data_IF_524568019239
#
_entry.id   IF_524568019239
#
_cell.length_a   1.000
_cell.length_b   1.000
_cell.length_c   1.000
_cell.angle_alpha   90.00
_cell.angle_beta   90.00
_cell.angle_gamma   90.00
#
_symmetry.space_group_name_H-M   'P 1'
#
loop_
_entity.id
_entity.type
_entity.pdbx_description
1 polymer ?
#
# COMPACT_ATOMS: atom_id res chain seq x y z
N UNK A 1 8.13 11.27 50.40
CA UNK A 1 9.46 10.91 49.54
C UNK A 1 9.26 12.47 48.55
N UNK A 2 10.89 13.14 48.46
CA UNK A 2 11.06 14.55 47.54
C UNK A 2 11.26 14.09 46.43
N UNK A 3 10.36 14.73 45.46
CA UNK A 3 10.15 14.33 43.68
C UNK A 3 11.74 15.36 43.45
N UNK A 4 12.71 14.42 43.04
CA UNK A 4 13.84 15.29 42.22
C UNK A 4 12.81 15.70 40.96
N UNK A 5 12.84 17.09 40.62
CA UNK A 5 12.65 17.50 39.67
C UNK A 5 13.88 17.57 38.82
N UNK A 6 13.92 16.54 37.29
CA UNK A 6 15.33 15.82 36.57
C UNK A 6 14.77 17.08 35.82
N UNK A 7 13.91 17.10 35.23
CA UNK A 7 13.92 18.40 34.34
C UNK A 7 14.93 19.39 33.66
N UNK A 8 15.76 19.81 35.79
CA UNK A 8 16.66 21.08 35.42
C UNK A 8 17.78 20.16 35.99
N UNK A 9 17.68 19.17 36.50
CA UNK A 9 19.55 18.81 36.86
C UNK A 9 20.25 18.36 35.71
N UNK A 10 21.62 18.35 36.05
CA UNK A 10 23.04 18.24 34.88
C UNK A 10 22.75 17.81 33.44
N UNK A 11 22.49 18.95 32.92
CA UNK A 11 22.06 19.13 31.24
C UNK A 11 23.47 19.28 30.88
N UNK A 12 23.94 17.95 29.75
CA UNK A 12 25.16 17.87 28.85
C UNK A 12 24.73 18.09 27.90
N UNK A 13 25.53 19.66 27.09
CA UNK A 13 25.42 20.07 25.81
C UNK A 13 25.77 19.28 24.71
N UNK A 14 26.72 18.83 25.05
CA UNK A 14 28.07 17.97 23.73
C UNK A 14 27.08 16.24 23.39
N UNK A 15 26.41 15.76 23.60
CA UNK A 15 26.05 14.23 23.42
C UNK A 15 24.96 14.89 22.67
N UNK A 16 25.18 14.35 20.99
CA UNK A 16 24.05 14.56 20.44
C UNK A 16 23.66 12.90 20.19
N UNK A 17 24.23 11.89 20.09
CA UNK A 17 24.21 10.20 19.92
C UNK A 17 24.02 9.30 21.08
N UNK A 18 22.92 8.83 21.11
CA UNK A 18 22.68 7.80 22.18
C UNK A 18 22.59 6.41 22.29
N UNK A 19 23.09 5.71 22.19
CA UNK A 19 22.85 3.93 21.55
C UNK A 19 22.39 3.38 23.57
N UNK A 20 21.49 2.94 23.46
CA UNK A 20 21.08 2.21 24.76
C UNK A 20 19.71 1.02 24.50
N UNK A 21 20.47 -0.02 23.18
CA UNK A 21 19.88 -1.35 22.90
C UNK A 21 20.10 -1.83 24.37
N UNK A 22 19.23 -3.03 23.75
CA UNK A 22 18.74 -4.21 24.81
C UNK A 22 18.53 -4.33 26.24
N UNK A 23 17.88 -2.33 26.62
CA UNK A 23 18.17 -2.32 28.38
C UNK A 23 16.66 -2.91 28.36
N UNK A 24 16.39 -2.61 30.02
CA UNK A 24 15.39 -3.68 30.43
C UNK A 24 14.55 -2.33 30.40
N UNK A 25 14.08 -1.04 29.70
CA UNK A 25 13.26 -0.34 30.31
C UNK A 25 12.10 -0.21 28.98
N UNK A 26 11.10 0.04 30.01
CA UNK A 26 9.24 -0.54 29.24
C UNK A 26 8.57 1.09 29.35
N UNK A 27 9.55 1.83 29.42
CA UNK A 27 8.63 3.47 29.92
C UNK A 27 8.86 4.60 29.49
N UNK A 28 8.43 4.74 28.44
CA UNK A 28 8.91 6.45 27.72
C UNK A 28 9.09 7.25 29.08
N UNK A 29 8.53 7.66 30.21
CA UNK A 29 8.89 8.51 31.30
C UNK A 29 9.53 8.55 31.10
N UNK A 30 11.01 7.00 31.28
CA UNK A 30 12.31 6.97 31.84
C UNK A 30 12.96 7.26 30.69
N UNK A 31 12.93 7.14 29.56
CA UNK A 31 13.18 7.91 28.43
C UNK A 31 13.61 9.40 28.45
N UNK A 32 12.66 9.83 28.52
CA UNK A 32 12.06 11.51 28.71
C UNK A 32 14.00 11.67 29.66
N UNK A 33 13.83 10.89 30.63
CA UNK A 33 15.00 11.58 31.44
C UNK A 33 16.39 11.63 30.88
N UNK A 34 16.48 10.93 29.57
CA UNK A 34 18.02 11.19 28.97
C UNK A 34 17.49 12.15 27.95
N UNK A 35 16.14 12.64 27.49
CA UNK A 35 15.94 13.67 26.73
C UNK A 35 16.64 15.49 27.76
N UNK A 36 16.03 14.89 28.45
CA UNK A 36 16.13 16.14 29.70
C UNK A 36 17.78 16.71 29.93
N UNK A 37 18.45 15.03 30.30
CA UNK A 37 19.87 15.53 30.62
C UNK A 37 21.12 15.40 29.17
N UNK A 38 20.11 15.37 28.14
CA UNK A 38 20.88 15.53 26.55
C UNK A 38 19.65 16.33 25.50
N UNK A 39 19.93 17.85 26.21
CA UNK A 39 18.75 18.55 25.27
C UNK A 39 19.29 18.71 23.77
N UNK A 40 20.47 18.52 23.43
CA UNK A 40 20.89 18.40 21.68
C UNK A 40 21.09 17.15 20.87
N UNK A 41 20.06 15.97 21.85
CA UNK A 41 20.29 14.59 21.14
C UNK A 41 19.57 14.36 19.95
N UNK A 42 20.45 14.26 19.37
CA UNK A 42 19.44 13.87 17.41
C UNK A 42 19.53 12.73 17.48
N UNK A 43 20.17 11.85 17.58
CA UNK A 43 20.01 10.45 17.58
C UNK A 43 20.06 9.32 18.87
N UNK A 44 18.73 8.36 18.50
CA UNK A 44 18.65 7.53 20.25
C UNK A 44 18.26 6.48 19.53
N UNK A 45 18.86 5.46 20.08
CA UNK A 45 18.78 4.18 19.70
C UNK A 45 18.41 3.44 21.04
N UNK A 46 16.94 2.73 20.76
CA UNK A 46 16.35 2.11 21.88
C UNK A 46 16.06 0.68 21.50
N UNK A 47 16.51 0.20 20.62
CA UNK A 47 16.67 -1.37 20.09
C UNK A 47 16.64 -2.32 21.39
N UNK A 48 15.22 -3.43 21.13
CA UNK A 48 15.76 -4.23 22.08
C UNK A 48 15.21 -3.52 23.28
N UNK A 49 14.85 -2.43 23.79
CA UNK A 49 13.89 -2.14 24.85
C UNK A 49 12.56 -2.62 25.02
N UNK A 50 11.77 -2.92 25.92
CA UNK A 50 10.44 -3.17 26.19
C UNK A 50 9.28 -2.19 26.41
N UNK A 51 9.57 -1.50 25.50
CA UNK A 51 8.73 0.24 25.51
C UNK A 51 7.54 -0.42 24.97
N UNK A 52 6.31 -0.05 25.84
CA UNK A 52 4.88 -0.83 25.01
C UNK A 52 4.14 0.51 24.63
N UNK A 53 4.65 1.70 24.87
CA UNK A 53 3.85 2.71 24.87
C UNK A 53 4.25 4.17 25.09
N UNK A 54 4.29 5.04 24.26
CA UNK A 54 4.55 6.53 24.26
C UNK A 54 4.21 7.51 25.34
N UNK A 55 2.74 6.98 25.21
CA UNK A 55 1.80 7.69 25.90
C UNK A 55 2.21 7.49 28.07
N UNK A 56 2.10 8.83 28.49
CA UNK A 56 2.58 9.38 29.65
C UNK A 56 1.68 9.24 30.59
N UNK A 57 0.25 9.24 30.03
CA UNK A 57 -0.92 9.74 30.87
C UNK A 57 -1.57 7.87 31.40
N UNK A 58 -1.12 6.55 30.52
CA UNK A 58 -2.11 5.64 30.98
C UNK A 58 -1.08 5.00 31.85
N UNK A 59 0.14 5.50 32.75
CA UNK A 59 0.57 5.31 33.52
C UNK A 59 0.01 5.47 35.24
N UNK A 60 -0.78 6.87 35.10
CA UNK A 60 -1.10 7.64 36.45
C UNK A 60 -2.94 7.46 36.02
N UNK A 61 -3.63 6.62 36.24
CA UNK A 61 -5.01 7.17 36.55
C UNK A 61 -5.66 6.97 37.33
N UNK A 62 -4.49 7.20 38.96
CA UNK A 62 -4.98 7.77 40.30
C UNK A 62 -3.99 8.72 40.85
N UNK A 63 -4.06 9.72 41.03
CA UNK A 63 -3.60 11.00 41.75
C UNK A 63 -2.97 12.01 41.09
N UNK A 64 -4.26 13.05 41.52
CA UNK A 64 -4.08 14.57 41.56
C UNK A 64 -2.46 14.55 41.35
N UNK A 65 -2.57 16.26 40.65
CA UNK A 65 -2.14 17.42 40.70
C UNK A 65 -1.92 17.99 39.49
N UNK A 66 -2.34 19.18 38.83
CA UNK A 66 -1.88 19.96 38.02
C UNK A 66 -0.46 20.31 37.90
N UNK A 67 0.42 19.54 37.10
CA UNK A 67 1.80 20.48 36.88
C UNK A 67 1.98 20.25 35.61
N UNK A 68 1.97 20.84 34.53
CA UNK A 68 2.35 21.27 33.28
C UNK A 68 2.20 19.70 32.52
N UNK A 69 1.77 19.72 31.78
CA UNK A 69 1.34 18.56 30.81
C UNK A 69 2.45 18.06 30.37
N UNK A 70 3.34 16.88 30.66
CA UNK A 70 4.33 16.44 30.37
C UNK A 70 4.00 15.96 29.01
N UNK A 71 4.59 16.63 27.80
CA UNK A 71 4.80 16.26 26.82
C UNK A 71 5.65 14.96 26.74
N UNK A 72 5.93 13.93 25.99
CA UNK A 72 6.62 12.61 25.73
C UNK A 72 7.85 13.34 24.93
N UNK A 73 7.18 14.55 24.09
CA UNK A 73 7.91 15.05 23.02
C UNK A 73 9.01 15.99 23.82
N UNK A 74 8.61 16.89 24.65
CA UNK A 74 9.52 18.21 24.95
C UNK A 74 10.59 17.85 25.54
N UNK A 75 11.63 16.78 25.99
CA UNK A 75 12.50 16.24 26.14
C UNK A 75 13.58 15.87 25.11
N UNK A 76 12.95 16.31 23.80
CA UNK A 76 13.02 15.33 22.53
C UNK A 76 13.21 16.93 21.15
N UNK A 77 13.30 17.33 21.17
CA UNK A 77 13.08 19.08 20.38
C UNK A 77 14.04 18.57 19.47
N UNK A 78 15.51 18.00 19.43
CA UNK A 78 16.41 18.22 18.63
C UNK A 78 16.33 16.60 17.31
N UNK A 79 15.61 16.02 18.10
CA UNK A 79 15.51 14.15 17.44
C UNK A 79 15.39 14.25 16.47
N UNK A 80 16.47 13.20 15.51
CA UNK A 80 16.36 13.72 13.63
C UNK A 80 16.49 12.22 13.74
N UNK A 81 16.60 11.45 14.87
CA UNK A 81 17.14 9.73 14.59
C UNK A 81 16.43 9.12 15.30
N UNK A 82 15.70 8.19 15.73
CA UNK A 82 14.73 7.68 16.36
C UNK A 82 14.79 5.86 15.85
N UNK A 83 15.81 5.17 16.83
CA UNK A 83 15.42 3.59 16.14
C UNK A 83 14.59 2.75 17.54
N UNK A 84 13.45 2.26 17.41
CA UNK A 84 12.54 1.64 18.37
C UNK A 84 12.29 0.06 17.89
N UNK A 85 13.30 -0.07 17.06
CA UNK A 85 13.42 -1.80 16.51
C UNK A 85 13.15 -2.93 17.58
N UNK A 86 12.17 -4.08 17.69
CA UNK A 86 12.28 -5.06 18.56
C UNK A 86 12.18 -3.89 19.86
N UNK A 87 11.07 -3.02 19.68
CA UNK A 87 10.30 -3.12 21.20
C UNK A 87 8.72 -3.46 21.15
N UNK A 88 8.34 -3.40 22.40
CA UNK A 88 6.69 -3.91 22.46
C UNK A 88 5.75 -2.83 21.53
N UNK A 89 5.80 -1.78 21.18
CA UNK A 89 4.65 -1.16 20.67
C UNK A 89 3.93 -1.81 19.49
N UNK A 90 2.23 -1.65 20.03
CA UNK A 90 1.29 -2.42 19.68
C UNK A 90 0.40 -1.32 19.30
N UNK A 91 0.56 -0.39 19.20
CA UNK A 91 -0.95 0.62 18.39
C UNK A 91 -0.55 1.62 17.48
N UNK A 92 -1.40 1.74 16.62
CA UNK A 92 -1.17 3.03 16.15
C UNK A 92 -1.16 4.45 16.50
N UNK A 93 -1.43 4.49 17.58
CA UNK A 93 -1.53 5.73 18.30
C UNK A 93 -0.53 6.22 18.41
N UNK A 94 0.14 5.46 18.96
CA UNK A 94 1.71 5.40 19.16
C UNK A 94 2.61 6.06 18.33
N UNK A 95 2.43 5.31 17.33
CA UNK A 95 2.88 5.99 15.84
C UNK A 95 2.97 7.46 15.85
N UNK A 96 1.14 7.59 15.92
CA UNK A 96 1.03 9.05 15.82
C UNK A 96 1.87 10.42 16.84
N UNK A 97 1.56 9.38 18.05
CA UNK A 97 2.88 10.22 19.16
C UNK A 97 4.03 10.41 18.27
N UNK A 98 4.54 9.66 17.75
CA UNK A 98 5.93 10.27 16.79
C UNK A 98 5.99 10.83 16.11
N UNK A 99 4.82 11.24 14.96
CA UNK A 99 4.68 12.55 14.48
C UNK A 99 4.83 13.58 15.30
N UNK A 100 4.93 14.27 16.30
CA UNK A 100 4.93 15.18 17.29
C UNK A 100 6.23 15.40 17.56
N UNK A 101 7.36 14.82 17.37
CA UNK A 101 8.49 15.42 17.45
C UNK A 101 8.77 16.08 16.34
N UNK A 102 9.09 16.87 16.26
CA UNK A 102 9.06 18.74 15.43
C UNK A 102 10.77 18.13 14.25
N UNK A 103 11.53 17.51 14.43
CA UNK A 103 12.55 17.17 13.23
C UNK A 103 12.62 15.85 13.15
N UNK A 104 11.96 14.90 13.79
CA UNK A 104 12.08 13.61 13.40
C UNK A 104 11.92 13.42 11.88
N UNK A 105 13.30 12.83 11.02
CA UNK A 105 13.68 12.39 9.87
C UNK A 105 13.67 11.16 10.07
N UNK A 106 14.12 10.49 10.34
CA UNK A 106 14.46 9.04 10.32
C UNK A 106 13.80 7.72 11.39
N UNK A 107 12.99 7.08 10.90
CA UNK A 107 12.34 6.19 12.00
C UNK A 107 13.01 4.59 11.10
N UNK A 108 13.55 3.89 12.75
CA UNK A 108 13.13 2.71 12.38
C UNK A 108 12.11 1.50 13.51
N UNK A 109 11.69 0.82 13.10
CA UNK A 109 10.37 0.53 13.81
C UNK A 109 10.25 -0.91 13.40
N UNK A 110 11.12 -1.78 12.95
CA UNK A 110 10.62 -3.12 12.78
C UNK A 110 10.43 -4.20 14.35
N UNK A 111 10.31 -5.75 13.96
CA UNK A 111 10.17 -5.97 14.93
C UNK A 111 9.46 -5.92 15.53
N UNK A 112 8.15 -5.07 16.10
CA UNK A 112 7.27 -4.51 16.99
C UNK A 112 5.92 -5.06 16.82
N UNK A 113 5.15 -5.90 18.26
CA UNK A 113 3.73 -6.32 17.79
C UNK A 113 3.14 -5.59 16.99
N UNK A 114 3.02 -4.47 16.36
CA UNK A 114 2.39 -3.70 15.37
C UNK A 114 2.43 -4.58 14.44
N UNK A 115 3.11 -4.86 13.90
CA UNK A 115 3.36 -5.86 12.61
C UNK A 115 2.96 -7.10 12.81
N UNK A 116 2.32 -7.78 13.97
CA UNK A 116 1.94 -9.55 14.41
C UNK A 116 0.69 -9.41 13.28
N UNK A 117 -0.34 -8.64 12.97
CA UNK A 117 -1.45 -8.76 12.71
C UNK A 117 -1.24 -8.93 10.69
N UNK A 118 -1.97 -9.47 10.28
CA UNK A 118 -1.65 -10.12 9.00
C UNK A 118 -2.71 -9.16 7.91
N UNK A 119 -3.52 -8.20 8.50
CA UNK A 119 -4.58 -7.12 8.23
C UNK A 119 -3.71 -6.29 6.74
N UNK A 120 -2.13 -6.37 7.08
CA UNK A 120 -1.25 -5.05 5.84
C UNK A 120 -0.67 -6.01 5.04
N UNK A 121 -0.65 -6.01 3.77
CA UNK A 121 0.99 -6.17 3.21
C UNK A 121 1.92 -5.36 3.88
N UNK A 122 3.63 -5.16 3.58
CA UNK A 122 4.47 -4.77 3.29
C UNK A 122 4.57 -3.30 3.40
N UNK A 123 3.67 -3.06 2.03
CA UNK A 123 3.79 -2.10 1.36
C UNK A 123 2.64 -0.85 2.03
N UNK A 124 1.20 -1.72 2.13
CA UNK A 124 0.40 -0.82 3.15
C UNK A 124 0.59 -0.21 4.65
N UNK A 125 1.62 -1.28 5.13
CA UNK A 125 2.06 -0.70 6.47
C UNK A 125 3.01 0.46 5.96
N UNK A 126 3.78 0.28 4.78
CA UNK A 126 4.98 1.23 4.46
C UNK A 126 3.82 2.61 4.66
N UNK A 127 2.75 2.57 3.38
CA UNK A 127 1.91 4.12 3.56
C UNK A 127 1.12 4.32 4.34
N UNK A 128 0.76 3.43 5.38
CA UNK A 128 -0.26 3.89 6.62
C UNK A 128 1.23 4.42 7.74
N UNK A 129 2.49 4.12 7.23
CA UNK A 129 3.41 4.73 8.38
C UNK A 129 3.83 6.15 7.42
N UNK A 130 3.86 6.32 6.78
CA UNK A 130 4.48 7.44 5.35
C UNK A 130 3.17 8.53 6.25
N UNK A 131 2.25 8.15 5.96
CA UNK A 131 0.98 9.06 5.46
C UNK A 131 0.67 9.75 6.87
N UNK A 132 1.24 9.30 8.55
CA UNK A 132 0.78 9.45 9.50
C UNK A 132 1.90 10.01 10.13
N UNK A 133 3.25 10.17 9.72
CA UNK A 133 4.53 10.88 10.10
C UNK A 133 5.00 11.73 8.89
N UNK A 134 4.64 12.84 9.12
CA UNK A 134 4.49 13.73 7.94
C UNK A 134 6.38 14.30 7.74
N UNK A 135 7.24 14.46 8.94
CA UNK A 135 8.20 14.94 8.94
C UNK A 135 9.31 13.57 8.37
N UNK A 136 9.05 12.31 8.94
CA UNK A 136 10.03 11.25 8.30
C UNK A 136 10.14 11.22 6.68
N UNK A 137 11.42 11.45 6.95
CA UNK A 137 12.05 11.01 5.29
C UNK A 137 12.54 9.73 4.77
N UNK A 138 12.84 8.83 6.06
CA UNK A 138 13.25 7.63 5.64
C UNK A 138 12.84 6.39 6.52
N UNK A 139 12.12 5.60 6.43
CA UNK A 139 11.98 4.46 7.14
C UNK A 139 12.80 3.21 7.21
N UNK A 140 12.89 2.52 8.22
CA UNK A 140 13.51 1.26 8.61
C UNK A 140 15.62 1.20 7.46
N UNK A 141 15.78 2.20 7.14
CA UNK A 141 16.97 2.33 6.11
C UNK A 141 16.78 2.11 5.11
N UNK A 142 15.90 1.92 4.42
CA UNK A 142 15.63 1.95 3.13
C UNK A 142 15.24 3.22 2.39
N UNK A 143 15.37 3.36 1.18
CA UNK A 143 15.01 4.80 0.44
C UNK A 143 14.63 5.83 1.19
N UNK A 144 14.99 6.80 0.76
CA UNK A 144 14.04 8.01 0.78
C UNK A 144 12.70 8.54 0.27
N UNK A 145 12.26 8.86 1.37
CA UNK A 145 10.61 9.17 0.90
C UNK A 145 10.48 10.03 0.07
N UNK A 146 10.00 9.69 -1.26
CA UNK A 146 9.97 10.64 -2.05
C UNK A 146 8.77 11.82 -2.05
N UNK A 147 8.66 12.70 -2.84
CA UNK A 147 7.33 13.72 -2.99
C UNK A 147 5.91 13.01 -3.44
N UNK A 148 6.25 12.20 -4.76
CA UNK A 148 5.42 11.29 -4.97
C UNK A 148 4.53 10.28 -3.89
N UNK A 149 5.31 9.16 -3.73
CA UNK A 149 5.48 8.47 -2.77
C UNK A 149 4.54 8.90 -1.26
N UNK A 150 5.01 9.82 -1.02
CA UNK A 150 4.19 10.56 0.07
C UNK A 150 2.88 11.37 -0.12
N UNK A 151 2.64 11.67 -1.52
CA UNK A 151 1.09 12.38 -1.61
C UNK A 151 0.44 10.94 -2.01
N UNK A 152 1.08 9.66 -2.62
CA UNK A 152 0.18 8.58 -2.94
C UNK A 152 0.19 8.23 -1.73
N UNK A 153 0.70 8.01 -0.58
CA UNK A 153 0.60 7.33 1.01
C UNK A 153 -0.36 8.18 1.71
N UNK A 154 -0.28 9.71 1.41
CA UNK A 154 -1.45 10.47 2.36
C UNK A 154 -2.75 10.28 1.64
N UNK A 155 -2.88 10.36 0.16
CA UNK A 155 -4.30 9.90 -0.73
C UNK A 155 -4.50 8.89 -0.90
N UNK A 156 -4.13 7.73 -0.37
CA UNK A 156 -4.48 6.09 0.26
C UNK A 156 -4.81 6.43 1.91
N UNK A 157 -4.27 6.87 2.57
CA UNK A 157 -4.50 7.22 3.56
C UNK A 157 -6.18 7.50 3.71
N UNK A 158 -6.38 8.83 3.03
CA UNK A 158 -7.83 9.24 3.17
C UNK A 158 -8.88 8.14 2.82
N UNK A 159 -8.33 7.84 1.51
CA UNK A 159 -9.25 6.30 1.21
C UNK A 159 -9.40 5.14 1.86
N UNK A 160 -8.70 5.25 2.76
CA UNK A 160 -8.56 3.70 3.81
C UNK A 160 -9.64 4.19 5.16
N UNK A 161 -9.38 5.54 5.26
CA UNK A 161 -10.72 5.93 6.38
C UNK A 161 -11.59 6.63 5.92
N UNK A 162 -11.98 6.90 5.10
CA UNK A 162 -13.04 7.53 4.49
C UNK A 162 -14.44 7.17 4.42
N UNK A 163 -14.84 5.55 4.77
CA UNK A 163 -15.65 4.78 4.68
C UNK A 163 -15.84 4.18 5.95
N UNK A 164 -14.58 4.39 6.81
CA UNK A 164 -15.20 3.71 8.60
C UNK A 164 -15.39 5.08 9.31
N UNK A 165 -16.01 4.34 10.23
CA UNK A 165 -16.36 5.17 11.46
C UNK A 165 -15.94 6.72 11.93
N UNK A 166 -16.69 7.68 12.26
CA UNK A 166 -15.53 9.14 12.77
C UNK A 166 -14.69 8.70 14.26
N UNK A 167 -15.47 7.54 14.74
CA UNK A 167 -14.18 7.40 15.98
C UNK A 167 -13.12 6.46 15.40
N UNK A 168 -13.41 6.02 14.52
CA UNK A 168 -12.17 5.37 14.11
C UNK A 168 -10.92 5.84 12.88
N UNK A 169 -11.30 7.19 12.78
CA UNK A 169 -10.81 8.34 11.79
C UNK A 169 -9.70 8.92 12.74
N UNK A 170 -8.26 9.18 12.61
CA UNK A 170 -7.47 9.58 13.38
C UNK A 170 -7.22 11.11 13.05
N UNK A 171 -6.93 12.14 13.89
CA UNK A 171 -6.99 13.57 13.51
C UNK A 171 -6.20 14.02 12.22
N UNK A 172 -5.10 12.73 11.87
CA UNK A 172 -4.54 12.80 11.17
C UNK A 172 -5.47 12.50 9.78
N UNK A 173 -6.31 12.20 9.61
CA UNK A 173 -7.48 12.02 8.45
C UNK A 173 -7.96 13.34 8.10
N UNK A 174 -8.11 14.23 9.11
CA UNK A 174 -8.84 15.63 8.87
C UNK A 174 -7.93 16.51 8.34
N UNK A 175 -6.34 16.07 8.75
CA UNK A 175 -5.13 17.35 8.36
C UNK A 175 -5.08 16.68 6.53
N UNK A 176 -5.20 15.74 6.74
CA UNK A 176 -4.85 15.80 5.56
C UNK A 176 -6.03 15.45 4.34
N UNK A 177 -7.33 15.89 4.91
CA UNK A 177 -8.18 16.07 3.78
C UNK A 177 -8.20 17.36 3.98
N UNK A 178 -7.86 18.49 4.42
CA UNK A 178 -7.72 20.20 4.11
C UNK A 178 -6.47 19.99 3.31
N UNK A 179 -5.51 19.36 3.03
CA UNK A 179 -4.55 19.54 2.39
C UNK A 179 -4.85 18.77 1.07
N UNK A 180 -5.20 18.21 0.86
CA UNK A 180 -5.40 17.28 -0.35
C UNK A 180 -6.80 16.98 -0.84
N UNK A 181 -7.78 17.89 -0.17
CA UNK A 181 -9.23 17.47 -0.42
C UNK A 181 -9.96 16.26 -0.60
N UNK A 182 -11.33 16.42 -0.47
CA UNK A 182 -12.18 15.23 -0.39
C UNK A 182 -11.91 14.40 -1.51
N UNK A 183 -11.35 13.29 -1.44
CA UNK A 183 -11.21 12.24 -2.80
C UNK A 183 -12.51 11.51 -3.12
N UNK A 184 -12.67 11.14 -4.43
CA UNK A 184 -13.21 10.41 -4.70
C UNK A 184 -13.29 8.99 -4.48
N UNK A 185 -14.23 7.72 -4.42
CA UNK A 185 -14.03 6.34 -4.36
C UNK A 185 -13.05 6.14 -5.26
N UNK A 186 -12.13 5.22 -5.17
CA UNK A 186 -11.41 4.57 -6.46
C UNK A 186 -12.57 3.64 -7.23
N UNK A 187 -13.29 3.69 -8.41
CA UNK A 187 -13.83 2.94 -9.80
C UNK A 187 -13.05 1.75 -9.54
N UNK A 188 -13.39 0.62 -9.60
CA UNK A 188 -12.56 -0.43 -9.95
C UNK A 188 -13.10 -1.29 -10.76
N UNK A 189 -11.79 -0.84 -11.84
CA UNK A 189 -12.23 -1.17 -13.18
C UNK A 189 -10.89 -1.99 -13.66
N UNK A 190 -11.60 -3.58 -14.20
CA UNK A 190 -10.53 -4.40 -14.56
C UNK A 190 -10.08 -4.50 -15.67
N UNK A 191 -8.92 -4.07 -15.78
CA UNK A 191 -8.10 -3.70 -16.88
C UNK A 191 -7.21 -5.36 -17.29
N UNK A 192 -7.52 -6.28 -17.34
CA UNK A 192 -7.28 -7.26 -17.64
C UNK A 192 -8.27 -7.78 -19.32
N UNK A 193 -7.24 -7.92 -20.00
CA UNK A 193 -7.36 -7.77 -21.50
C UNK A 193 -8.91 -9.14 -21.95
N UNK A 194 -9.73 -8.75 -22.33
CA UNK A 194 -11.10 -9.74 -22.36
C UNK A 194 -10.76 -10.86 -23.00
N UNK A 195 -11.12 -12.40 -21.88
CA UNK A 195 -10.77 -13.47 -22.56
C UNK A 195 -11.58 -13.72 -23.48
N UNK A 196 -12.93 -13.34 -23.44
CA UNK A 196 -14.27 -14.05 -24.43
C UNK A 196 -14.51 -12.63 -25.00
N UNK A 197 -14.49 -12.62 -26.08
CA UNK A 197 -15.11 -11.65 -27.01
C UNK A 197 -16.10 -12.22 -28.04
N UNK A 198 -17.30 -11.91 -28.71
CA UNK A 198 -18.41 -12.43 -29.17
C UNK A 198 -17.63 -11.92 -30.84
N UNK A 199 -18.04 -13.05 -31.70
CA UNK A 199 -17.60 -13.11 -33.02
C UNK A 199 -18.86 -13.63 -33.83
N UNK A 200 -18.94 -13.50 -34.99
CA UNK A 200 -19.70 -13.72 -35.98
C UNK A 200 -19.13 -14.96 -36.96
N UNK A 201 -19.95 -16.24 -36.47
CA UNK A 201 -19.29 -17.29 -37.74
C UNK A 201 -20.39 -17.54 -38.93
N UNK A 202 -19.12 -17.05 -39.73
CA UNK A 202 -20.09 -17.74 -41.18
C UNK A 202 -19.55 -18.50 -42.20
N UNK A 203 -20.65 -19.88 -42.55
CA UNK A 203 -20.55 -20.58 -43.16
C UNK A 203 -21.88 -20.80 -43.95
N UNK A 204 -21.41 -20.14 -45.61
CA UNK A 204 -21.67 -20.47 -46.65
C UNK A 204 -23.34 -19.21 -46.73
N UNK A 205 -24.73 -19.43 -46.14
CA UNK A 205 -25.78 -18.79 -45.95
C UNK A 205 -26.06 -18.52 -44.45
N UNK A 206 -25.31 -19.52 -43.60
CA UNK A 206 -25.81 -19.59 -42.51
C UNK A 206 -24.45 -18.36 -41.69
N UNK A 207 -25.50 -17.69 -40.64
CA UNK A 207 -24.41 -16.98 -39.85
C UNK A 207 -25.16 -16.98 -38.13
N UNK A 208 -23.92 -16.89 -37.14
CA UNK A 208 -24.20 -17.00 -35.84
C UNK A 208 -23.26 -16.49 -35.10
N UNK A 209 -23.79 -15.26 -34.17
CA UNK A 209 -22.80 -14.49 -33.01
C UNK A 209 -22.35 -15.26 -31.86
N UNK A 210 -21.05 -15.87 -31.88
CA UNK A 210 -20.63 -16.98 -30.57
C UNK A 210 -19.68 -15.98 -29.66
N UNK A 211 -19.82 -16.91 -28.30
CA UNK A 211 -18.69 -16.28 -27.21
C UNK A 211 -17.73 -17.39 -27.86
N UNK A 212 -16.17 -16.43 -27.73
CA UNK A 212 -14.80 -17.30 -28.45
C UNK A 212 -13.69 -16.83 -26.97
N UNK A 213 -13.19 -17.59 -26.24
CA UNK A 213 -12.19 -17.68 -25.80
C UNK A 213 -10.70 -17.20 -26.51
N UNK A 214 -10.58 -16.15 -26.71
CA UNK A 214 -9.16 -15.66 -27.31
C UNK A 214 -7.66 -16.53 -26.79
N UNK A 215 -7.57 -17.33 -25.77
CA UNK A 215 -6.75 -17.78 -25.05
C UNK A 215 -6.36 -19.32 -25.53
N UNK A 216 -7.25 -19.87 -26.67
CA UNK A 216 -7.56 -21.08 -27.45
C UNK A 216 -6.77 -21.08 -28.31
N UNK A 217 -6.74 -22.63 -29.09
CA UNK A 217 -5.64 -22.53 -30.26
C UNK A 217 -7.17 -22.75 -31.80
N UNK A 218 -6.46 -22.34 -32.70
CA UNK A 218 -7.16 -21.90 -33.56
C UNK A 218 -7.54 -23.78 -34.06
N UNK A 219 -7.19 -24.79 -33.87
CA UNK A 219 -7.65 -26.69 -33.65
C UNK A 219 -8.97 -26.01 -32.82
N UNK A 220 -8.42 -25.94 -31.63
CA UNK A 220 -9.82 -25.90 -30.75
C UNK A 220 -11.21 -25.31 -31.10
N UNK A 221 -10.53 -24.25 -31.68
CA UNK A 221 -11.88 -23.72 -32.18
C UNK A 221 -12.71 -24.04 -33.81
N UNK A 222 -12.08 -24.87 -34.63
CA UNK A 222 -12.17 -25.69 -35.44
C UNK A 222 -13.16 -26.91 -35.16
N UNK A 223 -12.79 -27.73 -33.80
CA UNK A 223 -13.61 -28.31 -33.35
C UNK A 223 -14.63 -28.04 -32.61
N UNK A 224 -14.77 -27.24 -32.50
CA UNK A 224 -16.18 -26.18 -31.70
C UNK A 224 -17.07 -25.75 -32.72
N UNK A 225 -16.61 -25.39 -33.82
CA UNK A 225 -17.07 -25.20 -34.89
C UNK A 225 -17.57 -26.22 -35.81
N UNK A 226 -17.41 -27.75 -35.71
CA UNK A 226 -17.93 -28.68 -36.16
C UNK A 226 -19.25 -29.21 -36.29
N UNK A 227 -20.37 -28.67 -35.17
CA UNK A 227 -21.77 -29.32 -35.21
C UNK A 227 -22.15 -27.82 -35.82
N UNK A 228 -21.72 -26.67 -36.36
CA UNK A 228 -21.63 -25.82 -36.71
C UNK A 228 -21.79 -25.72 -38.34
N UNK A 229 -20.98 -26.28 -38.60
CA UNK A 229 -20.30 -25.92 -40.55
C UNK A 229 -20.95 -27.25 -40.96
N UNK A 230 -21.14 -28.42 -40.08
CA UNK A 230 -21.83 -29.65 -40.46
C UNK A 230 -21.07 -30.60 -41.26
N UNK A 231 -19.57 -30.43 -41.24
CA UNK A 231 -18.31 -30.89 -41.45
C UNK A 231 -17.36 -30.95 -40.61
N UNK A 232 -16.28 -32.03 -40.63
CA UNK A 232 -15.25 -32.13 -39.92
C UNK A 232 -13.82 -30.79 -39.45
N UNK A 233 -13.92 -31.13 -38.68
CA UNK A 233 -11.75 -29.62 -38.39
C UNK A 233 -11.09 -29.93 -39.45
N UNK A 234 -10.89 -30.89 -40.10
CA UNK A 234 -9.72 -31.28 -40.90
C UNK A 234 -10.19 -30.71 -42.28
N UNK A 235 -11.49 -30.67 -42.49
CA UNK A 235 -12.14 -30.08 -43.65
C UNK A 235 -12.22 -28.18 -43.70
N UNK A 236 -11.78 -27.87 -42.25
CA UNK A 236 -12.05 -26.48 -42.08
C UNK A 236 -11.23 -25.51 -43.02
N UNK A 237 -11.60 -24.63 -43.57
CA UNK A 237 -10.85 -23.23 -43.42
C UNK A 237 -11.29 -22.54 -42.72
N UNK A 238 -10.40 -21.79 -42.13
CA UNK A 238 -10.95 -20.50 -41.32
C UNK A 238 -10.77 -18.76 -41.91
N UNK A 239 -11.29 -18.02 -42.05
CA UNK A 239 -10.72 -16.72 -42.22
C UNK A 239 -11.60 -15.95 -41.34
N UNK A 240 -10.25 -14.76 -41.00
CA UNK A 240 -10.69 -13.73 -39.92
C UNK A 240 -10.68 -12.88 -40.57
N UNK A 241 -11.84 -11.97 -40.29
CA UNK A 241 -12.08 -10.49 -40.79
C UNK A 241 -12.33 -9.31 -39.86
N UNK A 242 -11.27 -8.73 -39.67
CA UNK A 242 -11.09 -7.14 -38.89
C UNK A 242 -12.66 -6.56 -39.82
N UNK A 243 -13.76 -5.98 -38.61
CA UNK A 243 -14.31 -5.24 -38.87
C UNK A 243 -14.29 -4.14 -39.32
N UNK A 244 -12.94 -3.72 -38.96
CA UNK A 244 -12.57 -1.92 -38.94
C UNK A 244 -11.84 -2.26 -40.70
N UNK A 245 -10.90 -2.99 -40.99
CA UNK A 245 -9.92 -3.42 -41.83
C UNK A 245 -10.50 -4.26 -43.11
N UNK A 246 -12.67 -4.91 -43.01
CA UNK A 246 -12.77 -5.42 -43.78
C UNK A 246 -12.39 -4.83 -45.64
N UNK A 247 -12.89 -3.79 -45.57
CA UNK A 247 -12.20 -3.04 -47.22
C UNK A 247 -11.05 -2.78 -47.31
N UNK A 248 -9.78 -3.16 -46.34
CA UNK A 248 -8.82 -2.39 -47.22
C UNK A 248 -7.63 -4.08 -47.05
N UNK A 249 -8.11 -4.49 -46.18
CA UNK A 249 -6.69 -5.83 -45.79
C UNK A 249 -7.39 -6.87 -46.41
N UNK A 250 -8.64 -7.62 -46.43
CA UNK A 250 -9.54 -8.61 -46.35
C UNK A 250 -9.64 -9.84 -45.98
N UNK A 251 -9.81 -10.88 -46.10
CA UNK A 251 -9.68 -11.58 -44.97
C UNK A 251 -8.38 -12.80 -44.47
N UNK A 252 -8.36 -12.74 -43.25
CA UNK A 252 -6.99 -13.62 -43.17
C UNK A 252 -6.92 -14.94 -42.86
N UNK A 253 -6.22 -15.90 -43.61
CA UNK A 253 -6.53 -17.46 -43.39
C UNK A 253 -5.87 -17.51 -41.82
N UNK A 254 -6.35 -18.55 -41.09
CA UNK A 254 -5.94 -18.98 -40.12
C UNK A 254 -5.04 -20.20 -40.18
N UNK A 255 -4.17 -20.18 -40.57
CA UNK A 255 -3.20 -21.28 -41.14
C UNK A 255 -2.77 -22.51 -40.53
N UNK A 256 -2.41 -21.64 -39.23
CA UNK A 256 -1.42 -22.40 -37.93
C UNK A 256 -2.65 -22.80 -36.89
N UNK A 257 -2.33 -24.70 -36.91
CA UNK A 257 -3.57 -24.78 -35.72
C UNK A 257 -3.63 -24.79 -34.42
N UNK A 258 -1.98 -24.32 -34.21
CA UNK A 258 -1.52 -24.51 -32.46
C UNK A 258 -1.41 -22.56 -32.52
N UNK A 259 -1.79 -22.15 -33.55
CA UNK A 259 -1.74 -20.30 -33.25
C UNK A 259 -2.79 -20.14 -32.14
N UNK A 260 -2.45 -19.13 -30.82
CA UNK A 260 -3.73 -18.89 -30.39
C UNK A 260 -4.51 -17.68 -30.80
N UNK A 261 -5.66 -17.72 -30.43
CA UNK A 261 -6.95 -16.74 -31.29
C UNK A 261 -6.59 -15.14 -31.10
N UNK A 262 -5.74 -14.79 -29.61
CA UNK A 262 -5.34 -13.34 -28.95
C UNK A 262 -4.57 -12.63 -30.26
N UNK A 263 -3.74 -13.59 -31.11
CA UNK A 263 -2.71 -13.10 -31.88
C UNK A 263 -3.32 -12.74 -33.35
N UNK A 264 -4.40 -12.73 -33.65
CA UNK A 264 -5.39 -12.06 -34.21
C UNK A 264 -5.89 -11.07 -33.71
N UNK A 265 -5.50 -10.47 -32.61
CA UNK A 265 -6.59 -9.11 -31.99
C UNK A 265 -7.99 -9.37 -32.33
N UNK A 266 -8.55 -10.77 -31.97
CA UNK A 266 -10.00 -10.14 -32.05
C UNK A 266 -10.74 -9.91 -30.93
N UNK A 267 -11.16 -8.82 -31.77
CA UNK A 267 -12.48 -8.27 -30.58
C UNK A 267 -14.05 -8.71 -30.86
N UNK A 268 -15.08 -7.76 -30.26
CA UNK A 268 -16.20 -7.79 -30.19
C UNK A 268 -17.06 -7.27 -31.03
N UNK A 269 -17.00 -8.22 -32.29
CA UNK A 269 -17.90 -7.83 -33.83
C UNK A 269 -17.12 -7.94 -34.56
N UNK A 270 -16.16 -8.83 -34.71
CA UNK A 270 -15.60 -9.24 -36.21
C UNK A 270 -15.97 -10.47 -36.51
N UNK A 271 -15.49 -10.84 -37.75
CA UNK A 271 -16.36 -12.15 -38.24
C UNK A 271 -15.25 -13.26 -38.63
N UNK A 272 -15.80 -14.55 -38.31
CA UNK A 272 -15.00 -15.56 -38.95
C UNK A 272 -15.43 -16.50 -39.71
N UNK A 273 -14.92 -16.48 -41.22
CA UNK A 273 -15.69 -17.00 -42.62
C UNK A 273 -15.24 -18.50 -42.44
N UNK A 274 -15.76 -19.09 -42.29
CA UNK A 274 -15.52 -20.90 -42.17
C UNK A 274 -15.96 -21.84 -43.82
N UNK A 275 -14.78 -21.77 -44.81
CA UNK A 275 -15.38 -22.72 -45.59
C UNK A 275 -14.77 -24.34 -46.07
N UNK A 276 -15.05 -24.58 -47.02
CA UNK A 276 -14.61 -26.20 -46.42
C UNK A 276 -13.56 -26.39 -47.96
N UNK A 277 -12.58 -27.40 -47.44
CA UNK A 277 -11.72 -27.86 -47.93
C UNK A 277 -12.15 -28.44 -49.46
#
# INVERSE_FOLDING_TARGET
VCKIDYRNKHKHQGIRKMHFTGNPISHWREICKIGYAFPNLESLVLAECPIKTLDLAKVYSRSESQSESESPHDSFRKLKFLNLNSTLISTWNDIERLAKFPLLQRLRIQGCPLWDSNEYTEHERRQLLIARLPNVEMLNGGGNIDHDEREDAERAFIRYYMDKPESDRPDRYFELVTIHGKLDPLVNVDLRPEKRVKVTFTCGSNSEVRSVDVYRTVHDLKQKLEPFAGFSAAKMRLFYVDQDLRDIQGPEEMRFPHKQLYSYNIQTGDEIIIDCK
#
